data_IF_740602934521
#
_entry.id   IF_740602934521
#
_cell.length_a   1.000
_cell.length_b   1.000
_cell.length_c   1.000
_cell.angle_alpha   90.00
_cell.angle_beta   90.00
_cell.angle_gamma   90.00
#
_symmetry.space_group_name_H-M   'P 1'
#
loop_
_entity.id
_entity.type
_entity.pdbx_description
1 polymer ?
#
# COMPACT_ATOMS: atom_id res chain seq x y z
N UNK A 1 10.32 -13.31 8.65
CA UNK A 1 9.50 -11.98 8.27
C UNK A 1 10.16 -10.98 9.97
N UNK A 2 10.38 -11.63 10.38
CA UNK A 2 10.49 -11.00 12.19
C UNK A 2 9.48 -10.34 12.45
N UNK A 3 7.92 -11.23 12.12
CA UNK A 3 7.16 -10.48 12.76
C UNK A 3 6.39 -10.99 13.69
N UNK A 4 5.70 -10.07 14.72
CA UNK A 4 5.18 -10.91 15.93
C UNK A 4 4.17 -11.87 15.51
N UNK A 5 3.66 -12.66 16.24
CA UNK A 5 2.43 -13.83 15.89
C UNK A 5 1.25 -12.64 15.84
N UNK A 6 1.12 -11.79 16.35
CA UNK A 6 -0.28 -10.64 15.89
C UNK A 6 -0.36 -10.29 14.63
N UNK A 7 0.95 -10.28 14.05
CA UNK A 7 1.48 -9.40 13.25
C UNK A 7 1.20 -10.12 11.58
N UNK A 8 1.57 -11.64 12.36
CA UNK A 8 1.94 -12.97 11.19
C UNK A 8 0.44 -13.21 10.78
N UNK A 9 -0.25 -13.91 11.60
CA UNK A 9 -1.62 -14.29 11.62
C UNK A 9 -2.43 -13.62 10.76
N UNK A 10 -2.96 -12.24 10.96
CA UNK A 10 -3.59 -11.80 9.44
C UNK A 10 -3.32 -12.02 7.84
N UNK A 11 -1.93 -12.18 7.94
CA UNK A 11 -1.71 -12.56 6.31
C UNK A 11 -2.05 -14.00 6.09
N UNK A 12 -2.01 -14.79 6.75
CA UNK A 12 -2.58 -16.11 6.44
C UNK A 12 -4.08 -15.94 5.76
N UNK A 13 -5.01 -15.28 7.12
CA UNK A 13 -6.41 -15.00 6.48
C UNK A 13 -6.25 -14.06 5.46
N UNK A 14 -5.91 -12.76 4.69
CA UNK A 14 -5.78 -12.26 3.95
C UNK A 14 -5.60 -13.28 2.83
N UNK A 15 -4.30 -14.00 2.97
CA UNK A 15 -4.07 -15.07 1.44
C UNK A 15 -4.91 -16.11 1.48
N UNK A 16 -5.93 -16.45 2.55
CA UNK A 16 -7.06 -16.97 1.78
C UNK A 16 -8.20 -16.25 1.79
N UNK A 17 -8.60 -14.82 1.89
CA UNK A 17 -9.47 -13.93 1.09
C UNK A 17 -9.50 -13.38 -0.01
N UNK A 18 -8.22 -13.33 -0.16
CA UNK A 18 -7.43 -12.91 -2.18
C UNK A 18 -7.65 -14.48 -2.61
N UNK A 19 -7.74 -15.77 -2.14
CA UNK A 19 -7.89 -16.93 -3.09
C UNK A 19 -9.30 -17.34 -3.29
N UNK A 20 -10.16 -17.09 -1.98
CA UNK A 20 -11.87 -16.87 -2.45
C UNK A 20 -11.93 -15.79 -3.26
N UNK A 21 -11.87 -14.51 -3.19
CA UNK A 21 -12.34 -13.49 -3.60
C UNK A 21 -12.09 -13.26 -5.25
N UNK A 22 -10.69 -13.68 -5.77
CA UNK A 22 -10.21 -13.83 -7.01
C UNK A 22 -10.85 -14.82 -7.81
N UNK A 23 -11.09 -16.13 -7.23
CA UNK A 23 -11.90 -16.97 -7.58
C UNK A 23 -13.30 -16.50 -8.03
N UNK A 24 -14.06 -16.27 -7.01
CA UNK A 24 -15.49 -15.07 -7.52
C UNK A 24 -14.94 -14.42 -8.90
N UNK A 25 -13.92 -13.27 -8.88
CA UNK A 25 -14.27 -12.97 -9.47
C UNK A 25 -13.85 -13.06 -11.00
N UNK A 26 -13.25 -14.60 -11.31
CA UNK A 26 -12.97 -15.02 -12.04
C UNK A 26 -14.10 -15.71 -13.22
N UNK A 27 -15.30 -16.54 -12.20
CA UNK A 27 -16.25 -16.85 -12.64
C UNK A 27 -17.17 -15.73 -13.23
N UNK A 28 -17.13 -14.49 -12.58
CA UNK A 28 -17.63 -12.95 -13.30
C UNK A 28 -17.35 -12.79 -14.42
N UNK A 29 -15.83 -12.99 -14.63
CA UNK A 29 -15.07 -12.65 -16.03
C UNK A 29 -16.02 -13.31 -17.48
N UNK A 30 -15.72 -14.86 -16.65
CA UNK A 30 -16.88 -15.42 -17.58
C UNK A 30 -17.87 -15.38 -17.70
N UNK A 31 -18.84 -14.58 -16.83
CA UNK A 31 -20.19 -14.12 -16.64
C UNK A 31 -20.40 -13.32 -18.10
N UNK A 32 -19.10 -12.11 -17.99
CA UNK A 32 -19.49 -11.22 -18.69
C UNK A 32 -18.94 -11.53 -20.56
N UNK A 33 -18.37 -13.08 -20.25
CA UNK A 33 -17.76 -13.40 -22.07
C UNK A 33 -19.27 -14.06 -22.15
N UNK A 34 -20.35 -14.42 -21.74
CA UNK A 34 -20.69 -15.18 -22.29
C UNK A 34 -22.49 -14.46 -22.41
N UNK A 35 -22.45 -13.30 -21.08
CA UNK A 35 -23.92 -12.68 -21.31
C UNK A 35 -23.54 -11.13 -21.91
N UNK A 36 -22.13 -11.12 -21.86
CA UNK A 36 -22.26 -9.64 -22.76
C UNK A 36 -21.06 -9.86 -23.98
N UNK A 37 -20.77 -10.73 -24.23
CA UNK A 37 -19.94 -11.02 -25.49
C UNK A 37 -18.62 -10.43 -25.43
N UNK A 38 -18.30 -9.99 -24.64
CA UNK A 38 -16.72 -9.54 -24.24
C UNK A 38 -16.03 -10.97 -23.96
N UNK A 39 -14.99 -10.42 -25.13
CA UNK A 39 -13.77 -11.57 -25.07
C UNK A 39 -12.65 -10.98 -24.22
N UNK A 40 -11.95 -11.68 -23.43
CA UNK A 40 -11.05 -11.54 -22.58
C UNK A 40 -9.62 -12.55 -22.83
N UNK A 41 -8.65 -12.26 -22.98
CA UNK A 41 -7.25 -13.48 -23.06
C UNK A 41 -6.20 -12.75 -22.31
N UNK A 42 -5.04 -13.86 -21.65
CA UNK A 42 -4.62 -13.57 -20.34
C UNK A 42 -3.31 -13.40 -21.02
N UNK A 43 -2.18 -12.42 -20.75
CA UNK A 43 -1.47 -11.75 -21.17
C UNK A 43 -0.16 -12.90 -21.65
N UNK A 44 -0.49 -14.25 -21.02
CA UNK A 44 0.67 -15.54 -21.57
C UNK A 44 1.66 -15.37 -20.09
N UNK A 45 2.75 -14.83 -19.86
CA UNK A 45 3.56 -15.18 -18.15
C UNK A 45 3.53 -13.62 -17.73
N UNK A 46 3.46 -14.06 -16.37
CA UNK A 46 3.42 -12.86 -15.25
C UNK A 46 4.96 -13.25 -14.30
N UNK A 47 5.32 -12.44 -14.12
CA UNK A 47 6.26 -12.27 -13.17
C UNK A 47 5.69 -11.47 -11.79
N UNK A 48 6.06 -12.29 -10.75
CA UNK A 48 5.21 -11.53 -9.48
C UNK A 48 6.41 -11.29 -8.50
N UNK A 49 6.45 -10.22 -8.31
CA UNK A 49 7.68 -10.09 -7.92
C UNK A 49 7.49 -9.12 -6.04
N UNK A 50 6.86 -10.02 -4.49
CA UNK A 50 6.20 -8.85 -4.38
C UNK A 50 7.82 -8.96 -3.00
N UNK A 51 7.37 -8.12 -2.14
CA UNK A 51 8.18 -7.40 -1.15
C UNK A 51 8.33 -8.64 0.20
N UNK A 52 9.38 -8.27 1.03
CA UNK A 52 9.90 -9.08 2.38
C UNK A 52 8.64 -9.00 3.52
N UNK A 53 8.15 -7.73 3.73
CA UNK A 53 7.55 -7.05 4.79
C UNK A 53 6.06 -7.42 4.77
N UNK A 54 5.59 -8.05 3.91
CA UNK A 54 4.36 -9.07 3.89
C UNK A 54 4.43 -10.10 2.74
N UNK A 55 5.40 -11.17 3.23
CA UNK A 55 5.79 -12.19 2.72
C UNK A 55 4.85 -13.73 2.35
N UNK A 56 3.68 -13.50 3.08
CA UNK A 56 3.08 -14.78 2.68
C UNK A 56 1.55 -13.73 2.25
N UNK A 57 0.63 -12.88 2.19
CA UNK A 57 -0.41 -12.09 1.42
C UNK A 57 -0.01 -11.36 0.47
N UNK A 58 0.70 -10.39 0.48
CA UNK A 58 0.91 -9.83 -1.12
C UNK A 58 1.64 -10.89 -2.04
N UNK A 59 2.45 -11.76 -2.03
CA UNK A 59 2.78 -12.80 -2.42
C UNK A 59 1.21 -13.54 -3.25
N UNK A 60 0.48 -13.91 -2.36
CA UNK A 60 -0.40 -15.01 -2.55
C UNK A 60 -1.38 -14.22 -3.45
N UNK A 61 -1.65 -12.41 -3.05
CA UNK A 61 -2.67 -11.58 -4.31
C UNK A 61 -2.19 -11.80 -5.45
N UNK A 62 -0.88 -11.19 -5.85
CA UNK A 62 -0.39 -11.67 -6.90
C UNK A 62 -0.04 -12.96 -7.58
N UNK A 63 -0.11 -13.92 -7.32
CA UNK A 63 0.02 -15.33 -7.55
C UNK A 63 -1.47 -15.53 -7.82
N UNK A 64 -1.94 -15.37 -7.08
CA UNK A 64 -3.82 -15.56 -7.10
C UNK A 64 -4.92 -14.96 -8.41
N UNK A 65 -4.32 -13.77 -8.01
CA UNK A 65 -5.05 -12.68 -9.32
C UNK A 65 -4.33 -13.55 -10.57
N UNK A 66 -3.17 -13.67 -10.80
CA UNK A 66 -2.39 -13.99 -12.24
C UNK A 66 -2.76 -15.46 -12.73
N UNK A 67 -3.50 -16.69 -11.82
CA UNK A 67 -3.71 -17.33 -11.91
C UNK A 67 -5.19 -17.68 -12.12
N UNK A 68 -6.15 -16.82 -11.58
CA UNK A 68 -7.54 -16.63 -11.92
C UNK A 68 -7.76 -15.85 -12.98
N UNK A 69 -6.93 -15.03 -13.91
CA UNK A 69 -6.74 -14.39 -15.10
C UNK A 69 -6.42 -15.02 -16.08
N UNK A 70 -6.03 -16.33 -15.88
CA UNK A 70 -5.53 -17.73 -16.42
C UNK A 70 -3.96 -17.33 -17.11
N UNK A 71 -3.09 -16.71 -16.58
CA UNK A 71 -1.84 -16.72 -17.05
C UNK A 71 -0.78 -17.23 -16.15
N UNK A 72 0.46 -17.89 -16.87
CA UNK A 72 1.43 -18.39 -16.14
C UNK A 72 2.17 -17.63 -15.09
N UNK A 73 3.01 -18.03 -13.98
CA UNK A 73 3.50 -17.05 -13.05
C UNK A 73 4.83 -17.87 -12.88
N UNK A 74 5.75 -16.26 -12.83
CA UNK A 74 6.90 -16.51 -12.25
C UNK A 74 7.13 -16.12 -10.92
N UNK A 75 7.07 -16.51 -10.26
CA UNK A 75 7.16 -16.42 -8.03
C UNK A 75 8.92 -16.13 -8.34
N UNK A 76 8.81 -14.25 -8.01
CA UNK A 76 10.42 -14.08 -7.65
C UNK A 76 10.37 -13.79 -6.64
N UNK A 77 10.73 -14.26 -5.07
CA UNK A 77 10.42 -14.08 -3.84
C UNK A 77 11.30 -12.54 -3.73
N UNK A 78 11.31 -11.91 -2.64
CA UNK A 78 12.41 -11.58 -1.87
C UNK A 78 13.48 -12.12 -1.15
N UNK A 79 14.39 -11.79 -1.22
CA UNK A 79 15.72 -12.61 -0.61
C UNK A 79 16.12 -13.22 1.02
N UNK A 80 14.83 -12.01 1.52
CA UNK A 80 15.09 -11.63 3.12
C UNK A 80 14.09 -13.28 3.22
N UNK A 81 12.86 -13.02 2.79
CA UNK A 81 11.82 -13.81 2.88
C UNK A 81 11.59 -15.08 2.03
N UNK A 82 12.33 -15.54 1.82
CA UNK A 82 12.35 -16.56 0.47
C UNK A 82 10.99 -17.57 0.93
N UNK A 83 11.04 -18.46 2.25
CA UNK A 83 10.97 -19.68 2.53
C UNK A 83 9.39 -19.31 2.62
N UNK A 84 9.05 -17.90 3.59
CA UNK A 84 7.25 -17.59 3.42
C UNK A 84 7.07 -17.58 1.97
N UNK A 85 7.34 -17.30 1.33
CA UNK A 85 6.65 -17.50 -0.25
C UNK A 85 6.79 -18.87 -0.80
N UNK A 86 7.50 -19.49 -0.65
CA UNK A 86 7.90 -20.99 -0.98
C UNK A 86 6.80 -21.50 -0.48
N UNK A 87 6.20 -21.08 0.70
CA UNK A 87 4.75 -22.02 1.41
C UNK A 87 4.12 -21.74 0.87
N UNK A 88 3.59 -20.56 0.06
CA UNK A 88 3.07 -20.13 -0.98
C UNK A 88 2.20 -20.65 -1.71
N UNK A 89 3.82 -20.67 -3.12
CA UNK A 89 3.79 -21.69 -3.85
C UNK A 89 3.82 -23.46 -3.76
N UNK A 90 3.95 -23.91 -2.72
CA UNK A 90 3.79 -25.24 -1.83
C UNK A 90 2.32 -25.80 -1.87
N UNK A 91 1.32 -24.38 -1.23
CA UNK A 91 0.11 -24.28 -1.00
C UNK A 91 -0.52 -24.19 -2.41
N UNK A 92 0.25 -23.39 -3.79
CA UNK A 92 -0.45 -23.27 -4.24
C UNK A 92 -0.25 -24.94 -5.63
N UNK A 93 0.42 -25.36 -5.11
CA UNK A 93 0.92 -26.94 -6.05
C UNK A 93 0.57 -28.00 -5.44
N UNK A 94 0.27 -28.32 -3.75
CA UNK A 94 -0.85 -28.89 -3.10
C UNK A 94 -2.35 -28.81 -3.69
N UNK A 95 -2.79 -27.88 -3.96
CA UNK A 95 -4.38 -27.51 -4.36
C UNK A 95 -4.29 -27.86 -5.64
N UNK A 96 -3.48 -28.25 -6.37
CA UNK A 96 -3.23 -28.99 -8.36
C UNK A 96 -3.21 -27.69 -9.35
N UNK A 97 -2.48 -26.96 -8.64
CA UNK A 97 -1.58 -25.91 -9.77
C UNK A 97 -0.61 -26.36 -10.65
N UNK A 98 0.12 -26.72 -11.72
CA UNK A 98 0.82 -27.41 -12.52
C UNK A 98 1.89 -26.48 -12.35
N UNK A 99 3.03 -27.11 -11.94
CA UNK A 99 4.44 -26.84 -12.04
C UNK A 99 5.43 -25.89 -12.98
N UNK A 100 4.61 -26.44 -13.77
CA UNK A 100 4.98 -25.65 -15.21
C UNK A 100 4.03 -24.50 -15.26
N UNK A 101 2.79 -24.22 -14.49
CA UNK A 101 1.95 -23.06 -14.72
C UNK A 101 2.71 -21.85 -13.53
N UNK A 102 2.95 -22.38 -12.33
CA UNK A 102 3.29 -21.64 -11.30
C UNK A 102 4.76 -21.98 -11.09
N UNK A 103 5.84 -20.98 -11.41
CA UNK A 103 7.07 -21.27 -11.25
C UNK A 103 7.68 -20.85 -9.89
N UNK A 104 8.49 -21.36 -9.38
CA UNK A 104 8.81 -20.40 -8.05
C UNK A 104 10.64 -20.50 -8.16
N UNK A 105 11.16 -19.42 -8.42
CA UNK A 105 12.32 -18.83 -8.84
C UNK A 105 13.00 -17.79 -7.88
N UNK A 106 14.01 -18.42 -6.91
CA UNK A 106 15.19 -17.52 -6.31
C UNK A 106 16.20 -16.92 -7.18
N UNK A 107 15.91 -15.25 -7.60
CA UNK A 107 17.17 -14.70 -8.02
C UNK A 107 17.44 -13.58 -7.27
N UNK A 108 18.20 -12.67 -7.21
CA UNK A 108 18.31 -11.49 -6.64
C UNK A 108 18.36 -10.17 -8.33
N UNK A 109 18.20 -9.03 -8.15
CA UNK A 109 17.86 -8.54 -8.62
C UNK A 109 19.55 -7.80 -9.62
N UNK A 110 19.62 -8.71 -9.66
CA UNK A 110 21.42 -9.09 -11.07
C UNK A 110 20.91 -9.15 -12.14
N UNK A 111 21.75 -9.80 -13.15
CA UNK A 111 21.62 -10.17 -14.66
C UNK A 111 20.62 -11.16 -14.67
N UNK A 112 21.04 -11.75 -14.03
CA UNK A 112 19.49 -13.31 -13.88
C UNK A 112 18.17 -12.25 -13.70
N UNK A 113 17.80 -11.93 -12.76
CA UNK A 113 16.69 -11.71 -12.48
C UNK A 113 15.99 -10.32 -13.00
N UNK A 114 17.07 -9.65 -13.90
CA UNK A 114 17.09 -8.24 -15.32
C UNK A 114 16.31 -9.40 -16.26
N UNK A 115 16.92 -10.71 -16.57
CA UNK A 115 16.70 -11.31 -17.62
C UNK A 115 14.75 -11.99 -17.61
N UNK A 116 15.01 -12.09 -16.17
CA UNK A 116 13.50 -12.88 -15.82
C UNK A 116 12.43 -11.81 -16.06
N UNK A 117 12.87 -10.47 -15.76
CA UNK A 117 11.84 -9.73 -15.60
C UNK A 117 11.81 -9.07 -16.71
N UNK A 118 12.45 -8.90 -17.74
CA UNK A 118 12.64 -8.67 -18.88
C UNK A 118 11.98 -9.70 -20.16
N UNK A 119 11.93 -10.96 -19.57
CA UNK A 119 11.35 -12.03 -20.46
C UNK A 119 10.03 -12.18 -20.12
N UNK A 120 9.42 -11.57 -19.91
CA UNK A 120 7.72 -11.76 -19.42
C UNK A 120 7.04 -11.19 -19.78
N UNK A 121 5.47 -11.41 -19.85
CA UNK A 121 4.56 -10.27 -20.49
C UNK A 121 4.43 -9.18 -19.79
N UNK A 122 3.87 -9.33 -18.47
CA UNK A 122 3.81 -8.54 -17.62
C UNK A 122 5.03 -8.47 -15.98
N UNK A 123 4.81 -7.29 -15.41
CA UNK A 123 5.65 -7.54 -13.80
C UNK A 123 4.26 -6.83 -13.16
N UNK A 124 4.12 -7.56 -11.95
CA UNK A 124 3.71 -7.58 -10.27
C UNK A 124 4.95 -7.39 -9.75
N UNK A 125 4.93 -5.88 -9.36
CA UNK A 125 5.92 -5.42 -8.39
C UNK A 125 5.19 -5.18 -7.56
N UNK A 126 5.79 -5.42 -5.89
CA UNK A 126 4.99 -4.27 -4.49
C UNK A 126 6.69 -4.25 -4.24
N UNK A 127 6.83 -2.91 -4.23
CA UNK A 127 8.60 -2.70 -3.41
C UNK A 127 8.97 -1.10 -3.18
N UNK A 128 9.92 -0.69 -3.83
CA UNK A 128 10.46 0.37 -3.77
C UNK A 128 10.17 1.25 -4.90
N UNK A 129 9.75 2.49 -4.77
CA UNK A 129 9.94 3.00 -6.24
C UNK A 129 10.90 3.21 -6.87
N UNK A 130 12.52 3.07 -6.72
CA UNK A 130 13.27 3.13 -7.26
C UNK A 130 13.70 1.56 -7.84
N UNK A 131 13.08 0.51 -6.99
CA UNK A 131 12.76 -0.77 -7.81
C UNK A 131 11.75 -1.07 -9.12
N UNK A 132 10.97 -0.13 -9.08
CA UNK A 132 9.99 0.19 -10.25
C UNK A 132 10.64 1.23 -11.63
N UNK A 133 11.68 2.21 -11.11
CA UNK A 133 12.32 2.86 -12.11
C UNK A 133 13.27 2.00 -12.57
N UNK A 134 13.79 0.73 -11.77
CA UNK A 134 15.32 -0.05 -12.29
C UNK A 134 14.54 -0.86 -13.13
N UNK A 135 13.52 -1.37 -13.05
CA UNK A 135 12.97 -2.30 -14.01
C UNK A 135 11.99 -1.71 -15.11
N UNK A 136 11.64 -0.64 -15.27
CA UNK A 136 11.18 0.10 -16.44
C UNK A 136 12.79 0.75 -17.01
N UNK A 137 13.50 0.92 -16.69
CA UNK A 137 15.05 1.05 -17.12
C UNK A 137 15.07 -0.01 -18.21
N UNK A 138 15.47 -1.50 -17.84
CA UNK A 138 15.80 -2.24 -18.14
C UNK A 138 14.73 -2.78 -19.60
N UNK A 139 13.40 -2.47 -19.81
CA UNK A 139 12.59 -2.40 -20.67
C UNK A 139 11.25 -1.33 -20.29
N UNK A 140 11.76 -0.25 -20.96
CA UNK A 140 10.74 0.41 -20.85
C UNK A 140 9.53 0.55 -21.92
N UNK A 141 8.80 -0.69 -22.01
CA UNK A 141 7.89 -1.02 -22.87
C UNK A 141 7.10 -1.47 -21.81
N UNK A 142 7.72 -2.22 -20.97
CA UNK A 142 7.07 -3.03 -19.62
C UNK A 142 5.91 -2.78 -19.02
N UNK A 143 5.25 -4.03 -19.36
CA UNK A 143 3.83 -3.62 -18.62
C UNK A 143 3.86 -3.94 -17.31
N UNK A 144 3.90 -3.17 -16.28
CA UNK A 144 4.33 -2.86 -15.14
C UNK A 144 3.26 -2.46 -13.91
N UNK A 145 3.15 -3.52 -13.79
CA UNK A 145 2.21 -3.08 -12.44
C UNK A 145 2.39 -3.19 -11.20
N UNK A 146 2.77 -2.24 -10.62
CA UNK A 146 3.27 -1.72 -9.28
C UNK A 146 2.61 -1.11 -8.17
N UNK A 147 2.71 -1.68 -7.09
CA UNK A 147 2.63 -0.85 -5.87
C UNK A 147 4.19 -0.41 -5.04
N UNK A 148 4.60 0.98 -5.02
CA UNK A 148 5.69 0.84 -4.30
C UNK A 148 5.20 1.59 -3.50
N UNK A 149 6.50 2.52 -2.72
CA UNK A 149 6.74 3.37 -1.06
C UNK A 149 5.69 4.50 -1.11
N UNK A 150 5.37 4.75 0.63
CA UNK A 150 4.23 5.70 0.57
C UNK A 150 5.40 6.23 1.67
N UNK A 151 4.91 7.83 2.18
CA UNK A 151 5.12 8.93 2.49
C UNK A 151 3.66 9.48 3.82
N UNK A 152 2.92 8.33 4.40
CA UNK A 152 1.78 8.47 5.03
C UNK A 152 1.80 9.37 6.15
N UNK A 153 0.92 10.11 6.40
CA UNK A 153 0.51 10.83 7.26
C UNK A 153 -1.00 10.98 8.02
N UNK A 154 -0.95 10.84 9.16
CA UNK A 154 -2.05 10.76 10.22
C UNK A 154 -2.21 12.39 10.34
N UNK A 155 -3.27 13.37 10.50
CA UNK A 155 -3.53 14.28 10.51
C UNK A 155 -4.52 14.05 12.11
N UNK A 156 -4.46 15.23 12.68
CA UNK A 156 -5.03 15.38 13.97
C UNK A 156 -5.42 16.50 14.50
N UNK A 157 -6.90 16.82 14.67
CA UNK A 157 -7.67 18.64 14.69
C UNK A 157 -8.15 18.40 16.67
N UNK A 158 -7.80 19.65 16.74
CA UNK A 158 -8.33 20.09 18.14
C UNK A 158 -9.58 19.27 18.89
N UNK A 159 -10.04 18.85 17.45
CA UNK A 159 -11.45 18.00 17.53
C UNK A 159 -11.93 16.65 17.57
N UNK A 160 -10.29 15.82 17.49
CA UNK A 160 -10.57 14.46 17.35
C UNK A 160 -10.54 13.51 19.78
N UNK A 161 -10.71 12.64 19.65
CA UNK A 161 -10.85 11.74 20.82
C UNK A 161 -8.80 11.78 20.54
N UNK A 162 -8.49 12.66 21.52
CA UNK A 162 -7.09 12.73 21.37
C UNK A 162 -6.26 11.41 22.24
N UNK A 163 -7.24 10.12 23.14
CA UNK A 163 -6.73 9.31 23.53
C UNK A 163 -6.78 7.89 22.30
N UNK A 164 -7.40 8.53 21.41
CA UNK A 164 -7.51 7.26 20.35
C UNK A 164 -6.64 7.97 19.34
N UNK A 165 -6.47 8.85 19.14
CA UNK A 165 -5.89 9.65 17.82
C UNK A 165 -3.86 9.47 18.10
N UNK A 166 -4.12 9.27 19.49
CA UNK A 166 -2.60 9.17 20.41
C UNK A 166 -2.30 7.56 19.88
N UNK A 167 -3.06 6.66 20.32
CA UNK A 167 -2.97 5.19 20.48
C UNK A 167 -2.73 4.83 18.84
N UNK A 168 -3.60 5.72 17.70
CA UNK A 168 -3.65 5.10 16.51
C UNK A 168 -2.71 5.60 15.63
N UNK A 169 -1.85 6.51 16.00
CA UNK A 169 -1.17 7.00 15.60
C UNK A 169 0.51 6.49 15.72
N UNK A 170 0.32 5.53 17.08
CA UNK A 170 1.43 4.92 17.67
C UNK A 170 1.48 3.40 16.75
N UNK A 171 0.12 3.09 16.40
CA UNK A 171 -0.08 1.56 16.22
C UNK A 171 0.38 2.06 14.58
N UNK A 172 -0.63 3.01 14.16
CA UNK A 172 0.35 3.31 13.01
C UNK A 172 2.19 3.52 12.15
N UNK A 173 1.97 3.89 13.04
CA UNK A 173 3.95 4.25 12.96
C UNK A 173 4.74 3.11 13.49
N UNK A 174 4.20 2.66 14.74
CA UNK A 174 5.28 1.51 14.50
C UNK A 174 5.12 -0.02 14.78
N UNK A 175 4.00 0.08 14.35
CA UNK A 175 3.56 -1.44 14.20
C UNK A 175 4.34 -2.23 13.26
N UNK A 176 5.21 -3.50 13.11
CA UNK A 176 6.09 -4.19 12.43
C UNK A 176 7.18 -3.11 12.34
N UNK A 177 7.65 -2.41 13.08
CA UNK A 177 8.70 -1.63 13.45
C UNK A 177 8.61 -0.72 12.25
N UNK A 178 7.69 0.17 12.06
CA UNK A 178 7.09 0.81 11.10
C UNK A 178 7.80 0.22 9.71
N UNK A 179 7.54 -0.98 9.05
CA UNK A 179 8.12 -1.63 7.90
C UNK A 179 7.39 -2.03 7.16
N UNK A 180 5.88 -0.92 7.15
CA UNK A 180 4.47 -1.31 6.49
C UNK A 180 4.56 0.12 5.37
N UNK A 181 4.45 -0.45 4.28
CA UNK A 181 4.03 0.60 3.13
C UNK A 181 2.77 1.74 3.55
N UNK A 182 2.23 0.77 4.24
CA UNK A 182 1.24 2.00 4.90
C UNK A 182 1.21 2.63 6.50
N UNK A 183 2.50 2.10 6.72
CA UNK A 183 3.06 2.80 8.17
C UNK A 183 2.63 4.60 8.27
N UNK A 184 2.34 4.94 9.03
CA UNK A 184 2.43 6.50 9.37
C UNK A 184 3.95 7.04 9.66
N UNK A 185 4.38 7.79 9.17
CA UNK A 185 5.49 8.34 9.02
C UNK A 185 5.74 9.74 9.52
N UNK A 186 4.31 10.29 9.27
CA UNK A 186 4.20 11.80 9.72
C UNK A 186 2.87 11.90 10.39
N UNK A 187 3.25 12.52 11.40
CA UNK A 187 1.80 13.35 12.26
C UNK A 187 1.77 14.27 12.48
N UNK A 188 0.30 14.73 11.48
CA UNK A 188 0.61 16.41 11.47
C UNK A 188 -0.85 16.91 12.02
N UNK A 189 0.10 17.69 13.16
CA UNK A 189 -1.39 18.59 14.29
C UNK A 189 -1.02 19.91 13.97
N UNK A 190 -2.74 19.97 13.79
CA UNK A 190 -3.35 21.11 13.58
C UNK A 190 -3.52 22.08 14.92
N UNK A 191 -2.88 23.64 14.49
CA UNK A 191 -3.73 24.25 16.22
C UNK A 191 -2.52 24.26 16.72
N UNK A 192 -3.18 24.37 18.36
CA UNK A 192 -2.13 24.06 18.87
C UNK A 192 -1.73 23.17 19.54
N UNK A 193 -2.59 22.12 19.18
CA UNK A 193 -2.38 20.63 19.47
C UNK A 193 -0.85 19.74 19.18
N UNK A 194 -0.36 20.99 18.74
CA UNK A 194 1.24 20.67 18.23
C UNK A 194 2.02 21.13 19.45
N UNK A 195 1.51 21.86 20.04
CA UNK A 195 2.39 22.25 21.70
C UNK A 195 1.98 21.99 22.72
N UNK A 196 1.07 20.74 22.58
CA UNK A 196 -0.49 20.78 23.75
C UNK A 196 0.20 19.17 24.46
N UNK A 197 1.11 19.80 25.59
CA UNK A 197 1.77 18.40 26.57
C UNK A 197 0.91 16.90 26.98
N UNK A 198 -0.51 18.02 26.88
CA UNK A 198 -1.33 16.09 27.29
C UNK A 198 -1.56 15.66 26.31
N UNK A 199 -1.35 16.04 24.41
CA UNK A 199 -1.71 15.22 23.89
C UNK A 199 -0.20 14.80 23.16
N UNK A 200 1.14 15.48 23.55
CA UNK A 200 2.37 14.76 23.51
C UNK A 200 2.70 14.14 24.19
N UNK A 201 2.39 13.34 25.68
CA UNK A 201 2.59 12.98 26.52
C UNK A 201 2.01 11.65 26.09
N UNK A 202 0.65 11.59 25.71
CA UNK A 202 0.04 10.31 25.37
C UNK A 202 0.70 9.70 24.17
N UNK A 203 1.37 10.35 23.43
CA UNK A 203 2.01 9.80 22.40
C UNK A 203 3.31 9.39 23.20
N UNK A 204 3.92 9.81 23.59
CA UNK A 204 5.18 9.43 24.16
C UNK A 204 4.26 8.18 25.06
N UNK A 205 4.02 8.29 25.89
CA UNK A 205 3.11 7.08 26.59
C UNK A 205 2.71 5.97 26.08
N UNK A 206 1.55 6.03 24.89
CA UNK A 206 1.35 5.16 23.92
C UNK A 206 2.92 4.11 23.38
N UNK A 207 3.87 5.26 23.02
CA UNK A 207 5.08 4.50 22.17
C UNK A 207 5.60 3.65 23.18
N UNK A 208 6.35 4.09 24.96
CA UNK A 208 6.97 3.37 25.56
C UNK A 208 5.73 2.46 26.01
N UNK A 209 4.64 1.65 25.99
CA UNK A 209 3.78 0.90 26.55
C UNK A 209 4.15 -0.21 25.28
N UNK A 210 4.61 -0.07 23.99
CA UNK A 210 4.86 -1.68 23.02
C UNK A 210 5.52 -2.00 23.86
N UNK A 211 5.93 -3.07 23.94
CA UNK A 211 6.73 -4.61 24.32
C UNK A 211 7.30 -4.91 23.46
N UNK A 212 8.84 -4.36 23.46
CA UNK A 212 9.88 -4.41 22.25
C UNK A 212 10.64 -5.85 22.28
N UNK A 213 10.61 -6.29 22.03
CA UNK A 213 11.73 -7.79 21.46
C UNK A 213 11.59 -8.32 20.29
N UNK A 214 12.15 -10.11 20.57
CA UNK A 214 12.12 -10.72 19.35
C UNK A 214 11.09 -11.51 19.55
N UNK A 215 10.19 -11.74 17.78
CA UNK A 215 9.15 -12.61 18.15
C UNK A 215 8.93 -13.43 18.54
N UNK A 216 10.37 -14.68 19.13
CA UNK A 216 9.67 -15.63 19.54
C UNK A 216 9.50 -15.52 21.23
N UNK A 217 9.73 -14.09 21.77
CA UNK A 217 9.21 -14.16 23.32
C UNK A 217 7.56 -13.79 23.32
N UNK A 218 7.28 -14.26 24.38
CA UNK A 218 5.65 -14.31 24.44
C UNK A 218 5.21 -12.33 24.56
N UNK A 219 4.59 -11.93 23.87
CA UNK A 219 3.62 -10.19 24.19
C UNK A 219 4.55 -9.66 23.77
N UNK A 220 5.31 -10.06 23.07
CA UNK A 220 6.23 -8.83 21.93
C UNK A 220 5.35 -8.36 21.05
N UNK A 221 5.01 -6.83 21.31
CA UNK A 221 3.97 -5.74 20.11
C UNK A 221 4.94 -4.99 19.19
N UNK A 222 6.30 -5.22 19.25
CA UNK A 222 7.06 -4.57 18.32
C UNK A 222 8.42 -5.40 18.36
N UNK A 223 8.45 -5.93 17.29
CA UNK A 223 9.50 -6.48 16.69
C UNK A 223 10.71 -5.76 16.42
N UNK A 224 11.87 -6.79 15.65
CA UNK A 224 12.89 -5.84 15.23
C UNK A 224 13.14 -5.47 13.64
N UNK A 225 13.89 -4.84 13.09
CA UNK A 225 14.00 -4.63 11.28
C UNK A 225 14.15 -5.80 11.04
N UNK A 226 14.12 -5.78 9.21
CA UNK A 226 14.16 -7.22 9.03
C UNK A 226 15.64 -7.10 8.77
N UNK A 227 16.41 -6.35 8.82
CA UNK A 227 18.11 -6.26 8.84
C UNK A 227 18.33 -4.60 9.59
N UNK A 228 19.82 -5.01 10.29
CA UNK A 228 20.65 -3.77 11.01
C UNK A 228 20.09 -2.31 10.13
N UNK A 229 19.21 -1.22 10.26
CA UNK A 229 19.19 -0.06 9.91
C UNK A 229 20.76 0.36 8.96
N UNK A 230 20.65 0.85 7.91
CA UNK A 230 21.96 1.33 7.20
C UNK A 230 21.64 2.41 6.22
N UNK A 231 22.68 2.98 5.84
CA UNK A 231 22.10 4.32 5.16
C UNK A 231 20.82 5.42 5.72
N UNK A 232 19.80 5.67 4.83
CA UNK A 232 19.09 6.53 5.43
C UNK A 232 18.14 6.43 6.16
N UNK A 233 17.49 4.78 7.04
CA UNK A 233 17.16 4.68 7.98
C UNK A 233 17.89 5.15 9.44
N UNK A 234 19.11 4.59 8.89
CA UNK A 234 20.36 4.64 10.38
C UNK A 234 20.62 6.09 10.55
N UNK A 235 20.34 7.25 9.35
CA UNK A 235 20.55 8.43 9.70
C UNK A 235 19.17 8.94 10.38
N UNK A 236 17.93 8.51 9.75
CA UNK A 236 16.44 9.20 11.01
C UNK A 236 16.65 8.82 11.71
N UNK A 237 17.06 7.54 12.22
CA UNK A 237 16.96 6.85 13.85
C UNK A 237 18.84 7.47 14.63
N UNK A 238 19.67 8.43 14.02
CA UNK A 238 20.06 9.06 14.68
C UNK A 238 20.43 10.03 15.04
N UNK A 239 20.23 10.87 13.96
CA UNK A 239 20.67 12.35 13.50
C UNK A 239 19.24 13.15 13.59
N UNK A 240 19.15 14.52 13.79
CA UNK A 240 18.47 15.57 13.65
C UNK A 240 18.83 16.64 13.10
N UNK A 241 17.96 16.85 12.09
CA UNK A 241 17.96 18.16 11.20
C UNK A 241 18.35 19.23 12.20
N UNK A 242 18.50 20.47 11.53
CA UNK A 242 18.32 21.64 12.03
C UNK A 242 17.03 22.41 11.98
N UNK A 243 16.76 22.33 13.53
CA UNK A 243 15.18 22.90 14.13
C UNK A 243 14.46 21.51 14.15
N UNK A 244 14.81 19.97 14.51
CA UNK A 244 14.33 19.09 14.70
C UNK A 244 14.75 18.93 16.22
N UNK A 245 13.85 17.84 16.89
CA UNK A 245 14.16 17.33 18.15
C UNK A 245 13.75 16.26 18.79
N UNK A 246 14.36 15.66 19.47
CA UNK A 246 13.60 14.02 19.65
C UNK A 246 12.34 14.55 20.95
N UNK A 247 11.51 13.97 20.70
CA UNK A 247 10.36 13.75 21.47
C UNK A 247 10.63 12.44 22.51
N UNK A 248 10.65 11.52 21.27
CA UNK A 248 11.21 10.33 22.19
C UNK A 248 12.40 9.80 21.10
N UNK A 249 13.83 9.50 21.91
CA UNK A 249 14.71 9.20 21.61
C UNK A 249 15.14 7.63 21.03
N UNK A 250 15.09 7.32 19.60
CA UNK A 250 15.22 6.18 19.72
C UNK A 250 16.70 5.37 19.61
N UNK A 251 16.87 4.26 20.60
CA UNK A 251 17.93 3.35 20.89
C UNK A 251 17.84 2.10 20.17
N UNK A 252 19.17 1.61 19.76
CA UNK A 252 19.51 0.12 19.67
C UNK A 252 19.12 -0.53 20.83
N UNK A 253 18.47 -1.99 21.33
CA UNK A 253 18.02 -1.98 22.18
C UNK A 253 18.91 -3.71 22.42
N UNK A 254 19.74 -4.21 21.37
CA UNK A 254 20.36 -5.58 21.21
C UNK A 254 21.70 -5.27 20.22
N UNK A 255 22.76 -6.19 20.67
CA UNK A 255 23.80 -6.81 19.71
C UNK A 255 23.79 -6.79 18.82
N UNK A 256 22.76 -7.28 17.95
CA UNK A 256 22.26 -7.15 16.32
C UNK A 256 22.05 -6.27 15.69
N UNK A 257 21.99 -4.83 16.24
CA UNK A 257 21.13 -3.62 15.72
C UNK A 257 20.45 -3.38 15.17
N UNK A 258 19.64 -4.43 15.12
CA UNK A 258 18.52 -4.61 14.64
C UNK A 258 16.79 -4.12 15.28
N UNK A 259 16.95 -4.37 16.56
CA UNK A 259 15.68 -4.61 18.03
C UNK A 259 16.08 -2.82 17.92
N UNK A 260 14.84 -1.61 17.81
CA UNK A 260 15.21 -0.18 18.50
C UNK A 260 13.56 -0.09 18.80
N UNK A 261 14.30 0.65 19.51
CA UNK A 261 12.45 1.77 20.43
C UNK A 261 12.23 2.56 19.44
N UNK A 262 10.97 3.25 19.19
CA UNK A 262 10.81 4.23 18.66
C UNK A 262 10.92 5.43 18.90
N UNK A 263 11.56 5.85 17.54
CA UNK A 263 12.03 7.31 17.53
C UNK A 263 10.85 8.53 17.24
N UNK A 264 10.67 9.67 18.14
CA UNK A 264 9.75 10.00 17.61
C UNK A 264 10.20 12.01 17.55
N UNK A 265 9.88 12.62 16.48
CA UNK A 265 10.85 13.23 15.86
C UNK A 265 9.69 14.87 16.20
N UNK A 266 9.88 15.95 16.99
CA UNK A 266 9.06 17.51 16.23
C UNK A 266 9.85 18.23 15.81
N UNK A 267 9.81 19.30 15.38
CA UNK A 267 10.12 20.06 14.76
C UNK A 267 10.35 19.75 12.92
N UNK A 268 9.60 18.80 12.21
CA UNK A 268 9.80 18.75 11.39
C UNK A 268 9.25 19.84 10.61
N UNK A 269 9.45 20.46 8.64
CA UNK A 269 8.79 21.55 8.96
C UNK A 269 9.10 21.01 7.31
N UNK A 270 7.72 21.64 6.35
CA UNK A 270 7.52 20.97 5.34
C UNK A 270 8.60 21.53 4.01
N UNK A 271 8.20 20.35 3.30
CA UNK A 271 9.60 19.75 2.27
C UNK A 271 11.04 20.10 2.10
N UNK A 272 11.15 19.86 3.79
CA UNK A 272 12.08 19.04 4.67
C UNK A 272 12.21 17.78 3.88
N UNK A 273 14.22 17.09 4.09
CA UNK A 273 14.26 15.71 3.52
C UNK A 273 13.64 14.90 4.66
N UNK A 274 12.89 15.11 6.04
CA UNK A 274 12.27 14.17 6.78
C UNK A 274 10.61 14.39 6.43
N UNK A 275 10.16 15.03 5.96
CA UNK A 275 8.67 15.15 5.08
C UNK A 275 8.86 14.43 3.79
N UNK A 276 9.69 14.34 3.29
CA UNK A 276 10.03 14.15 1.85
C UNK A 276 10.01 12.18 1.56
N UNK A 277 10.48 11.94 2.36
CA UNK A 277 11.73 10.94 2.06
C UNK A 277 10.96 9.84 3.47
N UNK A 278 10.90 8.54 2.11
CA UNK A 278 10.56 7.28 2.80
C UNK A 278 11.17 6.43 3.75
N UNK A 279 11.02 6.30 5.02
CA UNK A 279 12.50 5.53 6.00
C UNK A 279 12.13 4.11 6.32
N UNK A 280 10.98 3.55 6.16
CA UNK A 280 10.46 2.68 6.55
C UNK A 280 10.92 1.81 7.15
N UNK A 281 10.78 2.51 8.60
CA UNK A 281 11.30 2.12 10.15
C UNK A 281 10.59 2.47 11.17
N UNK A 282 11.29 2.32 12.31
CA UNK A 282 10.72 2.77 13.93
C UNK A 282 10.90 4.71 13.98
N UNK A 283 10.50 5.20 13.22
CA UNK A 283 11.04 6.58 13.12
C UNK A 283 9.39 7.32 12.98
N UNK A 284 8.84 8.07 13.40
CA UNK A 284 7.45 9.30 13.15
C UNK A 284 8.51 10.74 13.34
N UNK A 285 7.81 11.32 12.42
CA UNK A 285 7.83 12.60 12.47
C UNK A 285 6.76 13.31 12.95
N UNK A 286 6.67 14.80 13.90
CA UNK A 286 5.41 15.38 14.06
C UNK A 286 5.90 16.65 13.37
N UNK A 287 4.77 17.30 12.66
CA UNK A 287 4.04 18.46 12.05
C UNK A 287 3.71 19.42 12.47
N UNK A 288 3.57 20.47 12.57
CA UNK A 288 2.82 21.35 12.68
C UNK A 288 1.60 22.12 11.64
N UNK A 289 0.65 22.23 11.49
CA UNK A 289 0.13 22.85 10.78
C UNK A 289 -1.12 24.39 11.50
N UNK A 290 -1.36 25.48 10.71
CA UNK A 290 -1.71 26.43 11.10
C UNK A 290 -3.33 25.71 11.46
N UNK A 291 -3.93 25.12 10.35
CA UNK A 291 -5.69 24.70 10.23
C UNK A 291 -5.00 23.65 9.62
N UNK A 292 -6.61 22.90 9.44
CA UNK A 292 -6.58 21.69 8.85
C UNK A 292 -6.45 22.12 7.60
N UNK A 293 -6.68 23.13 6.42
CA UNK A 293 -6.33 23.37 4.73
C UNK A 293 -4.60 23.28 4.83
N UNK A 294 -3.72 23.83 5.67
CA UNK A 294 -2.48 23.95 6.14
C UNK A 294 -1.70 22.18 6.44
N UNK A 295 -3.00 21.66 6.80
CA UNK A 295 -2.74 19.94 7.09
C UNK A 295 -2.88 19.10 5.82
N UNK A 296 -4.10 19.90 5.30
CA UNK A 296 -4.15 18.60 3.82
C UNK A 296 -2.99 18.77 2.89
N UNK A 297 -2.91 20.22 2.98
CA UNK A 297 -1.69 20.56 1.94
C UNK A 297 -0.18 20.19 2.45
N UNK A 298 0.15 20.02 3.04
CA UNK A 298 1.11 19.09 3.93
C UNK A 298 1.20 17.34 3.70
N UNK A 299 0.01 16.95 3.93
CA UNK A 299 0.00 15.64 3.26
C UNK A 299 0.17 15.73 2.14
N UNK A 300 -0.52 16.01 1.32
CA UNK A 300 -0.84 15.99 0.03
C UNK A 300 0.53 16.88 -1.31
N UNK A 301 1.69 17.38 -0.32
CA UNK A 301 2.62 17.79 -0.60
C UNK A 301 4.15 16.89 -0.71
N UNK A 302 3.77 15.59 -0.47
CA UNK A 302 4.62 14.66 -0.83
C UNK A 302 4.38 14.00 -2.19
N UNK A 303 5.40 13.30 -2.68
CA UNK A 303 5.62 12.34 -4.06
C UNK A 303 4.24 11.21 -4.00
N UNK A 304 4.42 10.69 -2.79
CA UNK A 304 3.52 9.60 -2.76
C UNK A 304 1.93 9.47 -2.45
N UNK A 305 1.16 8.49 -2.60
CA UNK A 305 -0.03 9.22 -2.06
C UNK A 305 -0.78 7.42 -1.96
N UNK A 306 -0.35 6.48 -0.78
CA UNK A 306 -0.86 5.33 -0.71
C UNK A 306 -1.93 5.55 0.22
N UNK A 307 -1.45 5.77 1.55
CA UNK A 307 -2.69 5.76 3.00
C UNK A 307 -2.47 6.90 3.49
N UNK A 308 -3.99 7.53 4.12
CA UNK A 308 -3.70 8.68 4.75
C UNK A 308 -4.83 8.69 6.38
N UNK A 309 -4.91 9.49 7.15
CA UNK A 309 -6.19 9.31 8.04
C UNK A 309 -6.46 10.95 8.61
N UNK A 310 -7.08 10.82 9.26
CA UNK A 310 -7.65 11.96 10.06
C UNK A 310 -8.23 11.52 11.10
N UNK A 311 -7.73 12.52 12.51
CA UNK A 311 -8.98 12.13 13.45
C UNK A 311 -9.49 13.30 13.72
N UNK A 312 -10.53 13.47 13.62
CA UNK A 312 -11.80 14.43 14.23
C UNK A 312 -13.03 14.24 14.33
N UNK A 313 -13.77 14.25 15.40
CA UNK A 313 -15.50 14.22 15.48
C UNK A 313 -16.18 15.01 14.81
N UNK A 314 -15.71 16.00 14.39
CA UNK A 314 -16.05 17.10 13.10
C UNK A 314 -16.56 16.58 12.01
N UNK A 315 -17.83 16.28 11.65
CA UNK A 315 -18.14 15.79 10.56
C UNK A 315 -17.84 16.88 9.08
N UNK A 316 -17.75 17.71 9.52
CA UNK A 316 -17.48 19.04 8.35
C UNK A 316 -15.49 19.45 8.11
N UNK A 317 -14.90 19.04 9.31
CA UNK A 317 -13.72 18.90 9.10
C UNK A 317 -13.20 17.00 8.24
N UNK A 318 -14.05 16.28 8.74
CA UNK A 318 -13.73 15.05 8.21
C UNK A 318 -14.16 14.87 6.40
N UNK A 319 -15.45 15.39 6.03
CA UNK A 319 -16.16 15.72 4.88
C UNK A 319 -14.72 16.65 4.14
N UNK A 320 -14.18 17.75 4.39
CA UNK A 320 -13.32 19.02 3.96
C UNK A 320 -12.23 18.11 3.68
N UNK A 321 -11.94 17.19 4.56
CA UNK A 321 -10.30 16.43 4.23
C UNK A 321 -10.52 15.21 3.17
N UNK A 322 -11.80 14.41 2.92
CA UNK A 322 -12.03 13.14 2.29
C UNK A 322 -12.61 13.91 0.82
N UNK A 323 -12.65 14.99 0.70
CA UNK A 323 -13.19 15.44 -0.56
C UNK A 323 -11.65 15.96 -1.29
N UNK A 324 -10.63 16.30 -0.09
CA UNK A 324 -9.33 16.74 -0.67
C UNK A 324 -8.13 16.07 -0.91
N UNK A 325 -7.65 15.22 0.23
CA UNK A 325 -6.87 14.34 0.27
C UNK A 325 -6.65 13.28 -1.16
N UNK A 326 -5.45 13.25 -1.18
CA UNK A 326 -4.46 12.95 -2.38
C UNK A 326 -3.98 11.56 -1.66
N UNK A 327 -4.60 10.05 -1.19
CA UNK A 327 -4.43 8.70 -1.59
C UNK A 327 -4.67 7.94 -1.39
N UNK A 328 -4.60 6.64 -1.77
CA UNK A 328 -5.40 5.63 -2.37
C UNK A 328 -6.35 4.78 -1.44
N UNK A 329 -6.13 5.06 0.02
CA UNK A 329 -6.77 4.69 1.37
C UNK A 329 -6.78 5.37 2.46
N UNK A 330 -7.93 6.28 2.38
CA UNK A 330 -8.39 7.16 3.17
C UNK A 330 -8.92 6.79 5.02
N UNK A 331 -9.01 7.08 5.89
CA UNK A 331 -9.24 6.79 7.24
C UNK A 331 -9.42 7.75 8.36
N UNK A 332 -10.79 7.55 8.63
CA UNK A 332 -10.99 8.56 9.58
C UNK A 332 -11.86 7.87 10.94
N UNK A 333 -10.95 8.31 11.57
CA UNK A 333 -10.84 8.25 13.30
C UNK A 333 -10.59 6.49 13.76
N UNK A 334 -9.27 6.14 12.92
CA UNK A 334 -8.80 4.56 13.44
C UNK A 334 -7.63 4.49 12.40
N UNK A 335 -6.96 3.72 12.82
CA UNK A 335 -5.51 3.50 12.54
C UNK A 335 -4.86 3.64 10.96
N UNK A 336 -4.35 3.72 10.55
CA UNK A 336 -4.00 4.20 8.63
C UNK A 336 -3.35 2.59 8.14
N UNK A 337 -3.38 1.43 8.83
CA UNK A 337 -2.53 0.29 8.39
C UNK A 337 -3.78 -0.84 8.22
N UNK A 338 -3.95 -2.19 7.84
CA UNK A 338 -4.37 -3.42 8.18
C UNK A 338 -5.69 -3.16 7.06
N UNK A 339 -5.96 -2.94 5.74
CA UNK A 339 -6.09 -2.98 4.56
C UNK A 339 -7.32 -4.45 4.59
N UNK A 340 -8.02 -4.36 4.50
CA UNK A 340 -8.82 -6.01 4.47
C UNK A 340 -9.81 -6.30 2.63
N UNK A 341 -9.11 -7.45 2.79
CA UNK A 341 -9.88 -7.53 0.82
C UNK A 341 -11.21 -7.84 0.58
N UNK A 342 -11.50 -6.95 0.06
CA UNK A 342 -12.57 -6.84 -0.39
C UNK A 342 -13.70 -5.07 0.10
N UNK A 343 -13.31 -5.27 1.51
CA UNK A 343 -13.38 -4.00 1.90
C UNK A 343 -12.93 -3.09 1.86
N UNK A 344 -11.36 -2.92 2.07
CA UNK A 344 -10.47 -1.76 1.70
C UNK A 344 -9.77 -1.98 0.57
N UNK A 345 -10.01 -2.18 -0.46
CA UNK A 345 -9.23 -2.38 -1.62
C UNK A 345 -8.08 -1.95 -1.18
N UNK A 346 -6.64 -2.19 -1.83
CA UNK A 346 -5.70 -1.62 -1.58
C UNK A 346 -4.67 -0.93 -2.70
N UNK A 347 -4.33 0.30 -2.32
CA UNK A 347 -3.66 0.89 -3.86
C UNK A 347 -3.29 2.42 -3.76
N UNK A 348 -2.79 2.96 -4.15
CA UNK A 348 -2.03 4.38 -4.10
C UNK A 348 -2.35 4.65 -5.04
N UNK A 349 -2.30 6.33 -5.06
CA UNK A 349 -2.33 6.92 -6.36
C UNK A 349 -0.52 7.64 -6.17
N UNK A 350 -0.37 8.44 -7.08
CA UNK A 350 0.99 9.70 -7.16
C UNK A 350 2.03 8.09 -7.46
N UNK A 351 3.36 8.64 -7.16
CA UNK A 351 4.43 7.49 -7.40
C UNK A 351 3.72 6.28 -6.68
N UNK A 352 2.85 6.44 -5.93
CA UNK A 352 2.41 4.62 -4.72
C UNK A 352 2.07 3.92 -5.89
N UNK A 353 1.41 4.25 -7.11
CA UNK A 353 1.16 3.31 -8.21
C UNK A 353 1.91 3.42 -9.28
N UNK A 354 1.78 2.20 -10.06
CA UNK A 354 2.46 2.50 -11.26
C UNK A 354 1.70 1.11 -12.31
N UNK A 355 1.21 1.83 -13.90
CA UNK A 355 0.04 0.97 -14.23
C UNK A 355 -1.68 1.08 -14.02
N UNK A 356 -2.02 0.83 -14.57
CA UNK A 356 -3.39 0.80 -14.57
C UNK A 356 -4.31 1.05 -13.38
N UNK A 357 -3.25 1.15 -12.00
CA UNK A 357 -3.89 1.49 -11.22
C UNK A 357 -4.96 0.91 -10.31
N UNK A 358 -5.56 -0.43 -11.01
CA UNK A 358 -6.71 -1.02 -10.10
C UNK A 358 -6.08 -1.55 -8.64
N UNK A 359 -7.07 -1.77 -7.78
CA UNK A 359 -6.60 -1.84 -6.49
C UNK A 359 -6.70 -3.46 -6.16
N UNK A 360 -5.45 -4.03 -5.45
CA UNK A 360 -6.14 -5.29 -5.02
C UNK A 360 -6.72 -5.60 -3.70
N UNK A 361 -7.59 -7.10 -4.43
CA UNK A 361 -8.86 -7.36 -3.44
C UNK A 361 -10.05 -6.40 -4.22
N UNK A 362 -9.99 -5.57 -4.52
CA UNK A 362 -11.30 -4.54 -5.42
C UNK A 362 -11.89 -5.88 -6.58
N UNK A 363 -12.88 -4.51 -6.98
CA UNK A 363 -13.34 -5.71 -8.06
C UNK A 363 -13.07 -5.72 -9.13
N UNK A 364 -12.18 -4.60 -9.74
CA UNK A 364 -11.69 -4.66 -11.03
C UNK A 364 -10.19 -5.31 -11.28
N UNK A 365 -9.31 -5.58 -9.90
CA UNK A 365 -8.27 -6.46 -9.88
C UNK A 365 -7.95 -7.22 -11.25
N UNK A 366 -8.48 -8.07 -11.21
CA UNK A 366 -7.87 -9.27 -12.04
C UNK A 366 -8.07 -8.65 -13.79
N UNK A 367 -9.43 -7.72 -14.09
CA UNK A 367 -9.27 -7.25 -15.54
C UNK A 367 -7.73 -6.51 -15.66
N UNK A 368 -6.50 -6.34 -14.98
CA UNK A 368 -5.72 -5.67 -15.51
C UNK A 368 -4.76 -6.88 -15.75
N UNK A 369 -5.08 -8.05 -15.79
CA UNK A 369 -4.12 -8.85 -16.20
C UNK A 369 -4.50 -9.85 -17.46
N UNK A 370 -5.62 -8.77 -18.39
CA UNK A 370 -6.56 -9.43 -19.33
C UNK A 370 -6.16 -8.53 -20.54
N UNK A 371 -6.56 -8.95 -21.29
CA UNK A 371 -6.49 -8.27 -22.91
C UNK A 371 -8.16 -8.51 -23.29
N UNK A 372 -9.24 -7.21 -23.49
CA UNK A 372 -9.78 -7.68 -24.24
C UNK A 372 -9.77 -7.51 -25.21
N UNK A 373 -10.89 -8.38 -26.18
CA UNK A 373 -10.29 -8.77 -27.75
C UNK A 373 -11.24 -7.56 -27.92
N UNK A 374 -11.37 -6.72 -29.45
CA UNK A 374 -12.39 -6.09 -29.48
C UNK A 374 -12.51 -6.27 -31.22
N UNK A 375 -13.29 -6.81 -31.74
CA UNK A 375 -13.42 -7.41 -33.09
C UNK A 375 -14.54 -6.67 -33.64
N UNK A 376 -14.63 -5.36 -32.93
CA UNK A 376 -15.92 -5.11 -33.79
C UNK A 376 -16.08 -3.56 -33.74
N UNK A 377 -16.12 -3.54 -35.27
CA UNK A 377 -15.85 -1.86 -35.41
C UNK A 377 -16.85 -1.03 -34.70
N UNK A 378 -16.95 0.01 -33.87
CA UNK A 378 -17.94 0.61 -32.91
C UNK A 378 -17.50 1.98 -32.99
N UNK A 379 -18.93 2.50 -33.88
CA UNK A 379 -18.93 3.70 -33.81
C UNK A 379 -18.55 4.99 -32.40
N UNK A 380 -18.15 6.31 -32.70
CA UNK A 380 -17.92 7.02 -31.54
C UNK A 380 -19.33 7.46 -30.66
N UNK A 381 -20.09 7.50 -31.20
CA UNK A 381 -21.77 8.20 -30.60
C UNK A 381 -21.47 6.05 -29.26
N UNK A 382 -21.61 5.36 -29.78
CA UNK A 382 -21.50 4.15 -29.22
C UNK A 382 -20.94 3.94 -28.21
N UNK A 383 -19.50 4.41 -28.27
CA UNK A 383 -18.44 4.29 -27.02
C UNK A 383 -19.14 4.98 -26.02
N UNK A 384 -19.12 6.79 -26.43
CA UNK A 384 -19.42 7.93 -25.56
C UNK A 384 -20.67 7.12 -24.64
N UNK A 385 -21.87 6.57 -25.26
CA UNK A 385 -22.77 6.33 -24.75
C UNK A 385 -22.64 5.03 -23.57
N UNK A 386 -21.71 4.31 -23.92
CA UNK A 386 -20.88 3.19 -22.91
C UNK A 386 -20.40 3.45 -21.79
N UNK A 387 -19.68 4.82 -21.84
CA UNK A 387 -18.94 5.36 -20.96
C UNK A 387 -19.78 5.89 -20.29
N UNK A 388 -20.92 7.01 -20.41
CA UNK A 388 -22.33 7.62 -20.09
C UNK A 388 -22.46 7.14 -19.13
N UNK A 389 -23.23 5.66 -19.77
CA UNK A 389 -23.99 4.61 -18.72
C UNK A 389 -23.14 3.81 -17.47
N UNK A 390 -22.08 3.84 -17.94
CA UNK A 390 -20.47 3.07 -17.03
C UNK A 390 -20.41 3.96 -15.45
N UNK A 391 -20.02 5.33 -16.80
CA UNK A 391 -19.94 6.25 -15.50
C UNK A 391 -21.63 6.46 -14.30
N UNK A 392 -22.36 7.08 -15.04
CA UNK A 392 -23.87 6.39 -14.19
C UNK A 392 -24.37 5.74 -13.17
N UNK A 393 -24.33 4.22 -13.74
CA UNK A 393 -24.65 3.22 -13.27
C UNK A 393 -23.88 2.25 -12.47
N UNK A 394 -22.16 2.97 -12.36
CA UNK A 394 -21.32 2.58 -11.63
C UNK A 394 -20.22 3.19 -10.93
N UNK A 395 -19.31 4.20 -11.46
CA UNK A 395 -18.36 4.70 -11.08
C UNK A 395 -18.98 6.30 -10.67
N UNK A 396 -20.10 6.69 -11.07
CA UNK A 396 -20.54 7.92 -9.78
C UNK A 396 -21.12 6.98 -8.20
N UNK A 397 -21.08 6.13 -8.41
CA UNK A 397 -21.67 5.99 -7.39
C UNK A 397 -20.98 5.93 -5.76
N UNK A 398 -20.73 5.53 -5.03
CA UNK A 398 -20.60 4.94 -3.43
C UNK A 398 -21.05 3.61 -3.07
N UNK A 399 -19.56 2.91 -3.36
CA UNK A 399 -20.21 1.11 -2.92
C UNK A 399 -19.60 0.76 -1.90
N UNK A 400 -20.07 0.64 -0.90
CA UNK A 400 -19.67 -0.54 0.66
C UNK A 400 -20.10 -1.82 0.90
N UNK A 401 -19.45 -2.55 0.16
CA UNK A 401 -19.46 -4.04 0.40
C UNK A 401 -19.22 -4.95 1.39
N UNK A 402 -19.28 -4.27 2.66
CA UNK A 402 -19.32 -4.69 3.74
C UNK A 402 -20.52 -4.56 4.89
N UNK A 403 -21.68 -3.48 4.42
CA UNK A 403 -22.17 -3.25 5.49
C UNK A 403 -22.59 -3.04 6.79
N UNK A 404 -21.64 -2.68 7.49
CA UNK A 404 -20.69 -3.00 8.58
C UNK A 404 -21.86 -1.21 9.72
N UNK A 405 -22.69 -1.82 10.87
CA UNK A 405 -22.98 -0.96 11.47
C UNK A 405 -22.13 -0.12 12.51
N UNK A 406 -20.57 -0.60 12.50
CA UNK A 406 -19.49 -0.04 13.03
C UNK A 406 -18.31 0.67 12.48
N UNK A 407 -18.92 0.67 10.96
CA UNK A 407 -17.45 1.37 10.19
C UNK A 407 -18.21 1.63 8.79
N UNK A 408 -17.46 2.11 8.39
CA UNK A 408 -17.92 2.59 6.17
C UNK A 408 -17.12 2.28 5.65
N UNK A 409 -17.06 1.40 4.80
CA UNK A 409 -15.85 0.90 3.94
C UNK A 409 -16.34 1.34 2.61
N UNK A 410 -16.23 2.80 2.08
CA UNK A 410 -16.45 3.12 0.94
C UNK A 410 -15.86 2.84 -0.21
N UNK A 411 -15.68 2.16 -1.57
CA UNK A 411 -14.79 2.41 -2.66
C UNK A 411 -15.65 3.18 -3.41
N UNK A 412 -14.72 4.11 -3.37
CA UNK A 412 -15.46 5.28 -4.68
C UNK A 412 -14.69 5.65 -6.03
N UNK A 413 -14.87 6.18 -7.01
CA UNK A 413 -13.85 6.73 -8.16
C UNK A 413 -13.69 8.10 -8.00
N UNK A 414 -12.87 8.33 -8.41
CA UNK A 414 -12.83 10.01 -8.70
C UNK A 414 -12.21 10.41 -10.13
N UNK A 415 -12.87 11.65 -10.74
CA UNK A 415 -12.66 11.55 -12.03
C UNK A 415 -11.12 12.79 -12.17
N UNK A 416 -10.20 12.70 -13.18
CA UNK A 416 -9.37 12.84 -13.39
C UNK A 416 -9.06 14.28 -13.70
N UNK A 417 -9.12 15.60 -12.91
CA UNK A 417 -9.03 17.05 -13.22
C UNK A 417 -8.70 17.04 -14.57
N UNK A 418 -8.01 16.03 -15.30
CA UNK A 418 -7.17 16.26 -16.78
C UNK A 418 -6.70 15.30 -17.37
N UNK A 419 -7.22 14.94 -18.80
CA UNK A 419 -6.54 14.05 -19.89
C UNK A 419 -6.03 14.89 -20.66
N UNK A 420 -4.86 13.92 -20.93
CA UNK A 420 -4.08 14.73 -22.15
C UNK A 420 -3.88 13.27 -23.41
N UNK A 421 -4.55 13.17 -24.41
CA UNK A 421 -3.89 12.83 -25.67
C UNK A 421 -3.22 13.33 -26.19
N UNK A 422 -2.57 12.32 -26.88
CA UNK A 422 -1.66 12.55 -27.41
C UNK A 422 -1.78 12.14 -28.98
N UNK A 423 -2.00 12.40 -29.82
CA UNK A 423 -2.54 11.84 -31.44
C UNK A 423 -1.52 12.23 -31.94
N UNK A 424 -0.96 11.43 -32.87
CA UNK A 424 0.17 11.24 -33.94
C UNK A 424 -0.54 11.63 -35.32
N UNK A 425 -0.43 12.94 -35.93
CA UNK A 425 -0.86 13.24 -37.00
C UNK A 425 -0.73 12.71 -38.27
N UNK A 426 0.22 11.44 -38.41
CA UNK A 426 0.89 10.85 -39.22
C UNK A 426 -0.15 9.33 -39.80
N UNK A 427 -1.32 9.12 -38.99
CA UNK A 427 -2.09 8.13 -39.31
C UNK A 427 -3.28 8.35 -40.34
N UNK A 428 -2.98 9.32 -41.61
CA UNK A 428 -4.56 9.66 -42.52
C UNK A 428 -4.79 7.99 -43.18
#
# INVERSE_FOLDING_TARGET
>A
GRKTFAEADPEISEAIDFARWYGERALEIESLETEEGATFTPFGVVAVAPPWNFPVAIPAGGVLASLAAGNAVVFKPSLETPRCAEIVAEACWAAGVPTDVLQFVRTPDDQVGRHLVTAVDAVILTGSWETANLFRSWRPDMRLLAETSGKNALIVTPKADIDLAAADLVRSAFGHSGQKCSAASLGILVGDLADDPRFLDKVVDAAASLRLGWPTEPGVTMGPTIVTPTGKLADALTRLAPGEAWLAEPRSLDDSGALWSPGIKTGVVAGSQFHQTEYFGPVLGLMRAADLAEAVRLQNDVPYGLTGGIHSLDPDEVEYWLDRVEVGNAYVNRHITGAIVRRQPFGGWKRSSVGPGAKAGGPSYLFQFLRPLDDRDVGLDAVEASYRRAWTGEFASEHDPSGLRSESNVLRYRPVARVVVRHDSSAD
#
